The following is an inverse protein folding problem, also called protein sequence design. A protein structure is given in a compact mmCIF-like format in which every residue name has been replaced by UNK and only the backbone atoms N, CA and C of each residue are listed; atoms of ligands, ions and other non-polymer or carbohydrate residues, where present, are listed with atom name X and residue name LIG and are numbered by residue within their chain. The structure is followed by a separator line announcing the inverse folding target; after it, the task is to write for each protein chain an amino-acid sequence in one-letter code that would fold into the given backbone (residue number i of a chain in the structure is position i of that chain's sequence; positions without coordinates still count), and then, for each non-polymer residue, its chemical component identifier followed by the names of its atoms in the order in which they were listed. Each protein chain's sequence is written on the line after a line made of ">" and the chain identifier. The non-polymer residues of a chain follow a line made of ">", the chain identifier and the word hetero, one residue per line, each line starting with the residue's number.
data_IF_982351782641
#
_entry.id   IF_982351782641
#
_cell.length_a   1.000
_cell.length_b   1.000
_cell.length_c   1.000
_cell.angle_alpha   90.00
_cell.angle_beta   90.00
_cell.angle_gamma   90.00
#
_symmetry.space_group_name_H-M   'P 1'
#
loop_
_entity.id
_entity.type
_entity.pdbx_description
1 polymer ?
#
# COMPACT_ATOMS: atom_id res chain seq x y z
N UNK A 1 37.88 -36.07 -17.85
CA UNK A 1 36.63 -35.45 -16.88
C UNK A 1 37.57 -34.86 -15.50
N UNK A 2 37.88 -36.07 -15.07
CA UNK A 2 38.42 -35.96 -13.28
C UNK A 2 39.55 -34.60 -13.71
N UNK A 3 40.22 -34.49 -14.43
CA UNK A 3 41.28 -32.89 -14.53
C UNK A 3 40.56 -31.54 -14.59
N UNK A 4 40.06 -31.69 -15.71
CA UNK A 4 39.18 -30.32 -16.05
C UNK A 4 38.62 -29.96 -14.69
N UNK A 5 37.60 -30.99 -13.73
CA UNK A 5 37.19 -29.97 -12.84
C UNK A 5 38.05 -29.79 -11.69
N UNK A 6 39.30 -30.05 -11.97
CA UNK A 6 40.01 -29.82 -10.62
C UNK A 6 41.29 -28.89 -11.42
N UNK A 7 40.65 -28.55 -12.61
CA UNK A 7 41.66 -27.14 -12.99
C UNK A 7 40.47 -26.22 -12.97
N UNK A 8 39.24 -26.38 -12.97
CA UNK A 8 38.40 -25.00 -12.60
C UNK A 8 38.44 -24.84 -11.49
N UNK A 9 37.98 -26.12 -10.35
CA UNK A 9 38.26 -25.93 -8.83
C UNK A 9 39.51 -25.17 -8.90
N UNK A 10 40.49 -25.42 -9.21
CA UNK A 10 42.15 -24.39 -8.67
C UNK A 10 42.24 -23.33 -9.54
N UNK A 11 41.76 -22.82 -10.29
CA UNK A 11 41.34 -21.34 -10.73
C UNK A 11 39.98 -20.56 -10.31
N UNK A 12 39.16 -21.25 -9.55
CA UNK A 12 38.00 -21.14 -8.71
C UNK A 12 38.56 -20.58 -7.62
N UNK A 13 39.27 -21.34 -6.88
CA UNK A 13 40.25 -20.96 -5.59
C UNK A 13 41.07 -19.68 -5.79
N UNK A 14 41.77 -19.70 -7.04
CA UNK A 14 42.77 -18.61 -7.26
C UNK A 14 41.93 -16.86 -7.37
N UNK A 15 41.14 -17.25 -8.13
CA UNK A 15 39.96 -16.17 -8.21
C UNK A 15 39.46 -15.94 -7.27
N UNK A 16 38.89 -16.89 -5.96
CA UNK A 16 38.13 -16.06 -4.88
C UNK A 16 39.60 -15.90 -3.66
N UNK A 17 40.73 -15.83 -3.97
CA UNK A 17 41.84 -15.22 -3.20
C UNK A 17 42.46 -13.93 -3.80
N UNK A 18 42.47 -13.54 -5.22
CA UNK A 18 42.64 -12.54 -5.91
C UNK A 18 41.35 -11.51 -5.67
N UNK A 19 40.13 -12.24 -5.28
CA UNK A 19 39.16 -11.33 -5.48
C UNK A 19 38.20 -11.37 -4.39
N UNK A 20 39.33 -11.43 -2.75
CA UNK A 20 38.14 -11.62 -1.62
C UNK A 20 36.93 -10.71 -1.49
N UNK A 21 37.30 -9.62 -1.60
CA UNK A 21 36.19 -8.42 -1.08
C UNK A 21 35.14 -8.50 -2.50
N UNK A 22 34.77 -9.18 -3.41
CA UNK A 22 33.71 -9.66 -4.44
C UNK A 22 33.03 -10.66 -3.96
N UNK A 23 33.66 -12.38 -3.07
CA UNK A 23 33.31 -12.97 -2.32
C UNK A 23 32.79 -13.15 -1.06
N UNK A 24 32.98 -11.99 -0.45
CA UNK A 24 32.59 -11.97 0.81
C UNK A 24 30.98 -12.85 1.06
N UNK A 25 30.64 -13.74 2.19
CA UNK A 25 30.11 -13.93 2.63
C UNK A 25 28.74 -12.98 2.71
N UNK A 26 27.81 -13.25 1.57
CA UNK A 26 26.54 -12.21 1.98
C UNK A 26 25.97 -12.23 3.46
N UNK A 27 25.76 -11.16 4.54
CA UNK A 27 25.35 -11.64 5.56
C UNK A 27 23.89 -12.11 5.30
N UNK A 28 23.57 -13.25 6.09
CA UNK A 28 22.87 -14.11 6.18
C UNK A 28 21.81 -13.43 7.06
N UNK A 29 22.02 -12.36 6.85
CA UNK A 29 19.99 -11.58 7.63
C UNK A 29 18.76 -11.71 7.12
N UNK A 30 18.77 -12.72 8.04
CA UNK A 30 17.15 -13.60 7.98
C UNK A 30 16.66 -12.18 7.61
N UNK A 31 15.81 -12.13 6.03
CA UNK A 31 14.96 -11.11 5.31
C UNK A 31 14.02 -11.43 6.04
N UNK A 32 13.19 -10.49 7.33
CA UNK A 32 11.77 -10.66 8.17
C UNK A 32 10.74 -10.68 7.03
N UNK A 33 10.10 -11.59 6.37
CA UNK A 33 8.94 -11.92 5.87
C UNK A 33 7.70 -11.44 6.38
N UNK A 34 7.83 -9.80 7.04
CA UNK A 34 7.12 -9.55 7.96
C UNK A 34 6.20 -9.02 6.19
N UNK A 35 4.73 -8.93 6.10
CA UNK A 35 4.21 -7.74 5.43
C UNK A 35 4.97 -6.30 5.35
N UNK A 36 4.85 -5.57 5.03
CA UNK A 36 5.30 -4.48 4.67
C UNK A 36 3.96 -3.71 4.69
N UNK A 37 4.31 -2.78 6.39
CA UNK A 37 3.19 -1.69 6.88
C UNK A 37 3.08 -0.68 6.09
N UNK A 38 2.28 -0.68 5.38
CA UNK A 38 1.46 0.42 4.57
C UNK A 38 0.70 1.46 4.97
N UNK A 39 0.94 3.00 4.97
CA UNK A 39 -0.11 3.99 5.34
C UNK A 39 -1.37 3.77 5.02
N UNK A 40 -2.30 4.06 5.91
CA UNK A 40 -3.50 4.77 5.48
C UNK A 40 -4.00 4.77 4.01
N UNK A 41 -4.56 4.43 3.27
CA UNK A 41 -5.11 4.85 1.77
C UNK A 41 -5.00 6.79 1.78
N UNK A 42 -5.52 7.07 2.97
CA UNK A 42 -5.40 8.74 3.18
C UNK A 42 -4.44 9.55 3.07
N UNK A 43 -3.95 8.90 3.86
CA UNK A 43 -2.35 9.45 4.08
C UNK A 43 -1.44 9.06 2.95
N UNK A 44 -1.55 8.25 2.18
CA UNK A 44 -1.04 7.90 0.82
C UNK A 44 -1.64 8.63 -0.13
N UNK A 45 -3.15 9.12 -0.40
CA UNK A 45 -3.57 10.28 -1.40
C UNK A 45 -3.19 11.47 -0.81
N UNK A 46 -2.72 12.16 0.18
CA UNK A 46 -2.59 13.42 0.52
C UNK A 46 -0.56 13.09 0.40
N UNK A 47 -0.32 12.40 0.07
CA UNK A 47 1.43 12.23 -0.37
C UNK A 47 1.88 12.51 -1.56
N UNK A 48 0.68 11.62 -2.42
CA UNK A 48 0.58 11.15 -4.23
C UNK A 48 -0.02 13.00 -4.31
N UNK A 49 -0.85 14.44 -3.58
CA UNK A 49 -1.16 15.02 -3.87
C UNK A 49 0.06 16.38 -3.20
N UNK A 50 1.29 15.37 -3.39
CA UNK A 50 2.22 16.62 -2.29
C UNK A 50 1.88 17.44 -0.98
N UNK A 51 0.92 16.93 -0.40
CA UNK A 51 -0.03 17.69 0.90
C UNK A 51 0.86 17.21 2.00
N UNK A 52 0.34 17.94 3.06
CA UNK A 52 1.10 17.74 4.21
C UNK A 52 0.35 16.49 4.82
N UNK A 53 0.89 15.40 5.84
CA UNK A 53 0.33 14.42 6.18
C UNK A 53 1.23 14.45 7.64
N UNK A 54 0.25 14.32 8.49
CA UNK A 54 0.58 14.01 10.06
C UNK A 54 1.42 12.77 10.42
N UNK A 55 2.80 13.11 11.04
CA UNK A 55 3.89 11.78 11.32
C UNK A 55 2.92 10.57 12.02
N UNK A 56 1.70 10.86 12.93
CA UNK A 56 0.55 10.06 13.57
C UNK A 56 0.31 9.03 12.50
N UNK A 57 0.05 8.88 11.35
CA UNK A 57 -0.96 7.82 10.09
C UNK A 57 0.46 6.73 9.83
N UNK A 58 2.05 7.14 10.37
CA UNK A 58 2.92 6.18 10.07
C UNK A 58 3.20 5.46 11.29
N UNK A 59 2.45 5.81 12.71
CA UNK A 59 2.59 4.86 13.87
C UNK A 59 2.11 3.49 13.93
N UNK A 60 2.52 2.95 14.60
CA UNK A 60 1.74 1.48 14.83
C UNK A 60 0.40 1.57 15.49
N UNK A 61 -0.10 2.95 16.29
CA UNK A 61 -1.35 3.05 16.70
C UNK A 61 -2.06 4.10 15.73
N UNK A 62 -1.42 4.64 14.87
CA UNK A 62 -2.59 5.38 14.06
C UNK A 62 -3.09 5.05 12.98
N UNK A 63 -2.13 3.42 12.50
CA UNK A 63 -2.49 2.45 11.65
C UNK A 63 -3.48 1.45 12.05
N UNK A 64 -3.75 1.04 13.64
CA UNK A 64 -4.46 0.31 13.91
C UNK A 64 -6.29 1.53 13.91
N UNK A 65 -5.81 2.72 14.35
CA UNK A 65 -6.85 3.40 14.27
C UNK A 65 -7.33 3.92 12.95
N UNK A 66 -6.80 3.81 11.79
CA UNK A 66 -7.29 3.76 10.87
C UNK A 66 -8.26 2.89 10.56
N UNK A 67 -7.21 1.85 10.43
CA UNK A 67 -7.99 0.01 10.48
C UNK A 67 -9.34 0.25 11.09
N UNK A 68 -9.67 0.65 12.01
CA UNK A 68 -10.72 1.03 13.01
C UNK A 68 -11.99 2.15 12.35
N UNK A 69 -11.29 2.99 11.99
CA UNK A 69 -11.69 4.28 11.24
C UNK A 69 -12.47 3.66 9.62
N UNK A 70 -12.93 2.70 9.20
CA UNK A 70 -12.73 2.27 7.93
C UNK A 70 -14.37 3.05 7.04
N UNK A 71 -14.81 3.58 7.88
CA UNK A 71 -16.32 4.37 7.21
C UNK A 71 -16.07 5.73 6.60
N UNK A 72 -14.70 6.10 7.64
CA UNK A 72 -14.73 7.83 6.41
C UNK A 72 -14.72 8.00 5.53
N UNK A 73 -15.90 8.76 4.65
CA UNK A 73 -16.12 8.89 3.77
C UNK A 73 -15.16 9.96 3.20
N UNK A 74 -14.42 9.29 2.38
CA UNK A 74 -13.28 10.46 1.57
C UNK A 74 -14.20 10.96 0.36
N UNK A 75 -13.56 12.24 -0.03
CA UNK A 75 -14.29 13.43 -0.77
C UNK A 75 -14.03 12.67 -2.06
N UNK A 76 -13.38 11.65 -2.25
CA UNK A 76 -13.15 11.08 -3.33
C UNK A 76 -13.85 9.49 -3.81
N UNK A 77 -15.15 9.10 -2.81
CA UNK A 77 -15.75 8.04 -2.23
C UNK A 77 -16.67 8.01 -3.26
N UNK A 78 -16.70 6.65 -4.68
CA UNK A 78 -17.50 6.72 -5.58
C UNK A 78 -18.32 6.15 -4.96
N UNK A 79 -20.25 6.59 -5.12
CA UNK A 79 -21.49 5.68 -4.98
C UNK A 79 -21.24 4.61 -6.55
N UNK A 80 -21.83 4.23 -6.19
CA UNK A 80 -22.31 3.27 -7.42
C UNK A 80 -24.05 3.55 -7.18
N UNK A 81 -24.66 4.48 -8.52
CA UNK A 81 -25.73 4.85 -8.47
C UNK A 81 -26.32 3.98 -9.92
N UNK A 82 -27.65 3.80 -9.94
CA UNK A 82 -28.90 3.44 -11.38
C UNK A 82 -28.91 4.71 -12.20
N UNK A 83 -28.19 4.67 -13.05
CA UNK A 83 -29.19 5.89 -13.85
C UNK A 83 -30.69 5.94 -14.05
N UNK A 84 -31.80 6.59 -14.68
CA UNK A 84 -33.16 6.29 -15.08
C UNK A 84 -33.28 5.17 -16.09
N UNK A 85 -32.27 4.50 -17.15
CA UNK A 85 -32.44 3.80 -17.63
C UNK A 85 -31.78 2.37 -17.19
N UNK A 86 -31.21 2.29 -16.34
CA UNK A 86 -30.68 1.45 -15.46
C UNK A 86 -29.51 1.43 -15.35
N UNK A 87 -28.92 1.56 -15.98
CA UNK A 87 -27.16 1.72 -15.86
C UNK A 87 -26.72 1.78 -14.74
N UNK A 88 -25.29 1.46 -14.43
CA UNK A 88 -24.61 1.81 -13.28
C UNK A 88 -23.74 2.68 -13.45
N UNK A 89 -23.54 4.02 -12.78
CA UNK A 89 -22.45 5.00 -12.68
C UNK A 89 -21.86 5.10 -11.46
N UNK A 90 -20.71 5.55 -11.46
CA UNK A 90 -19.99 5.44 -10.54
C UNK A 90 -19.32 6.80 -10.21
N UNK A 91 -20.28 7.56 -9.31
CA UNK A 91 -20.46 9.03 -9.15
C UNK A 91 -19.45 9.33 -7.62
N UNK A 92 -19.23 10.48 -7.88
CA UNK A 92 -18.61 11.26 -6.58
C UNK A 92 -19.46 11.47 -5.18
N UNK A 93 -19.45 10.93 -3.95
CA UNK A 93 -20.49 10.86 -3.08
C UNK A 93 -21.11 12.37 -2.69
N UNK A 94 -19.85 13.14 -3.26
CA UNK A 94 -20.36 14.25 -2.72
C UNK A 94 -21.03 15.15 -3.82
N UNK A 95 -21.35 14.64 -5.19
CA UNK A 95 -22.05 14.70 -6.13
C UNK A 95 -23.97 14.10 -6.47
N UNK A 96 -23.37 13.26 -5.14
CA UNK A 96 -24.73 12.15 -5.13
C UNK A 96 -25.91 12.62 -4.28
N UNK A 97 -25.29 13.55 -2.94
CA UNK A 97 -25.97 14.64 -2.59
C UNK A 97 -26.88 15.18 -3.58
N UNK A 98 -27.93 14.78 -4.18
CA UNK A 98 -29.12 15.97 -4.52
C UNK A 98 -29.80 16.09 -3.04
N UNK A 99 -30.02 17.39 -2.45
CA UNK A 99 -30.96 17.85 -1.38
C UNK A 99 -31.13 16.66 -0.63
N UNK A 100 -30.92 16.01 0.45
CA UNK A 100 -31.67 15.23 1.32
C UNK A 100 -32.43 16.01 2.10
N UNK A 101 -33.59 16.61 1.17
CA UNK A 101 -34.84 17.14 1.78
C UNK A 101 -34.80 16.58 3.43
N UNK A 102 -33.92 17.00 4.10
CA UNK A 102 -34.63 16.19 5.87
C UNK A 102 -36.13 16.32 6.12
N UNK A 103 -36.94 15.24 5.45
CA UNK A 103 -38.36 15.36 5.93
C UNK A 103 -38.64 15.14 7.45
N UNK A 104 -39.09 16.48 8.11
CA UNK A 104 -39.46 16.35 9.44
C UNK A 104 -40.33 15.68 9.75
N UNK A 105 -40.02 14.76 10.83
CA UNK A 105 -40.75 13.45 11.41
C UNK A 105 -42.00 13.48 11.22
N UNK A 106 -42.51 15.04 11.46
CA UNK A 106 -44.17 15.33 11.42
C UNK A 106 -44.79 15.52 10.53
N UNK A 107 -44.48 15.46 9.28
CA UNK A 107 -44.62 15.48 7.64
C UNK A 107 -44.81 13.65 7.01
N UNK A 108 -44.42 13.21 7.86
CA UNK A 108 -44.32 11.61 7.66
C UNK A 108 -45.78 10.89 7.80
N UNK A 109 -46.72 11.09 6.80
CA UNK A 109 -47.68 10.12 6.99
C UNK A 109 -48.00 9.31 6.02
#
# INVERSE_FOLDING_TARGET
>A
MRLWLQEEETACQEERKKNCNKFLPFNDVKVASTIPITPPPHALCKLWKGKYVELHYFTNKGLAEAQSISHSVDNNTLALMQDEQGLHLFIPFAMGKAKETVIPDHELT
#
